data_IF_392695066067
#
_entry.id   IF_392695066067
#
_cell.length_a   1.000
_cell.length_b   1.000
_cell.length_c   1.000
_cell.angle_alpha   90.00
_cell.angle_beta   90.00
_cell.angle_gamma   90.00
#
_symmetry.space_group_name_H-M   'P 1'
#
loop_
_entity.id
_entity.type
_entity.pdbx_description
1 polymer ?
#
# COMPACT_ATOMS: atom_id res chain seq x y z
N UNK A 1 7.01 18.33 5.41
CA UNK A 1 6.40 16.97 5.81
C UNK A 1 5.81 16.17 4.43
N UNK A 2 5.88 15.33 4.81
CA UNK A 2 5.93 13.74 3.48
C UNK A 2 5.14 14.29 2.54
N UNK A 3 4.96 13.82 1.40
CA UNK A 3 3.83 14.42 0.19
C UNK A 3 3.61 12.70 -0.37
N UNK A 4 2.01 12.52 -0.83
CA UNK A 4 2.05 11.71 -1.55
C UNK A 4 0.56 12.02 -2.58
N UNK A 5 1.02 10.86 -3.79
CA UNK A 5 0.19 11.24 -5.23
C UNK A 5 -0.12 10.10 -5.44
N UNK A 6 -1.39 9.99 -6.33
CA UNK A 6 -1.55 8.77 -7.03
C UNK A 6 -1.08 8.52 -8.61
N UNK A 7 -0.32 7.83 -9.21
CA UNK A 7 -0.14 7.87 -10.32
C UNK A 7 -0.98 6.60 -11.26
N UNK A 8 -1.42 7.16 -12.23
CA UNK A 8 -2.07 6.34 -12.87
C UNK A 8 -1.55 5.68 -14.10
N UNK A 9 -0.36 6.29 -14.63
CA UNK A 9 0.30 5.79 -15.56
C UNK A 9 1.56 5.52 -15.45
N UNK A 10 2.71 4.75 -16.56
CA UNK A 10 3.87 4.43 -16.21
C UNK A 10 4.97 5.84 -16.52
N UNK A 11 4.40 6.24 -17.37
CA UNK A 11 5.06 7.63 -17.41
C UNK A 11 4.77 8.78 -16.22
N UNK A 12 4.17 8.67 -15.14
CA UNK A 12 3.94 9.17 -14.35
C UNK A 12 4.82 9.11 -12.75
N UNK A 13 5.42 7.87 -13.00
CA UNK A 13 5.91 7.03 -11.73
C UNK A 13 7.16 8.11 -11.81
N UNK A 14 8.51 8.03 -12.95
CA UNK A 14 9.27 9.25 -12.91
C UNK A 14 9.30 10.05 -12.76
N UNK A 15 8.74 10.75 -12.93
CA UNK A 15 7.71 12.34 -13.32
C UNK A 15 7.32 12.59 -11.56
N UNK A 16 6.12 12.16 -11.36
CA UNK A 16 5.99 12.19 -9.80
C UNK A 16 7.17 11.72 -8.79
N UNK A 17 8.26 10.88 -8.83
CA UNK A 17 9.17 10.73 -8.00
C UNK A 17 9.72 11.77 -7.73
N UNK A 18 10.19 13.19 -8.44
CA UNK A 18 10.76 13.85 -8.49
C UNK A 18 9.82 15.06 -7.35
N UNK A 19 9.12 15.14 -6.97
CA UNK A 19 8.43 15.82 -6.42
C UNK A 19 7.84 15.14 -5.34
N UNK A 20 7.78 13.88 -4.83
CA UNK A 20 7.24 13.77 -3.76
C UNK A 20 7.63 12.58 -3.18
N UNK A 21 7.60 12.11 -1.94
CA UNK A 21 8.08 11.08 -0.83
C UNK A 21 7.61 10.05 -1.17
N UNK A 22 6.40 9.52 -1.85
CA UNK A 22 5.64 8.17 -1.28
C UNK A 22 4.86 8.35 -2.80
N UNK A 23 5.01 7.28 -3.71
CA UNK A 23 4.05 6.92 -5.21
C UNK A 23 2.91 6.01 -4.30
N UNK A 24 1.33 6.21 -4.49
CA UNK A 24 0.51 5.58 -4.49
C UNK A 24 0.09 5.02 -5.56
N UNK A 25 -0.29 3.80 -5.82
CA UNK A 25 -0.82 3.00 -6.38
C UNK A 25 -2.57 2.26 -6.33
N UNK A 26 -3.76 3.45 -6.76
CA UNK A 26 -5.25 3.59 -6.78
C UNK A 26 -5.65 1.96 -6.25
N UNK A 27 -6.73 1.46 -6.29
CA UNK A 27 -6.74 0.22 -5.72
C UNK A 27 -7.12 -0.49 -7.01
N UNK A 28 -7.70 0.35 -7.86
CA UNK A 28 -8.40 -0.68 -9.22
C UNK A 28 -7.18 -0.91 -9.83
N UNK A 29 -6.02 -0.16 -9.93
CA UNK A 29 -4.70 -0.37 -10.55
C UNK A 29 -3.99 -1.43 -10.12
N UNK A 30 -3.91 -1.90 -8.42
CA UNK A 30 -2.86 -2.12 -8.22
C UNK A 30 -2.59 -3.65 -8.57
N UNK A 31 -3.33 -4.60 -9.63
CA UNK A 31 -2.99 -5.35 -10.18
C UNK A 31 -2.19 -5.14 -11.22
N UNK A 32 -2.13 -4.18 -11.92
CA UNK A 32 -1.33 -3.61 -12.98
C UNK A 32 0.27 -3.52 -12.96
N UNK A 33 0.42 -5.22 -13.10
CA UNK A 33 2.44 -5.19 -13.10
C UNK A 33 2.88 -4.15 -13.57
N UNK A 34 3.09 -3.79 -14.54
CA UNK A 34 4.37 -3.04 -15.06
C UNK A 34 3.82 -1.36 -14.73
N UNK A 35 2.91 -0.87 -14.18
CA UNK A 35 2.63 0.54 -13.06
C UNK A 35 3.31 0.24 -11.96
N UNK A 36 2.97 -1.00 -11.01
CA UNK A 36 3.23 -1.27 -9.92
C UNK A 36 5.32 -1.07 -10.06
N UNK A 37 5.42 -2.34 -10.93
CA UNK A 37 7.16 -2.17 -10.82
C UNK A 37 7.82 -0.45 -11.55
N UNK A 38 7.18 0.29 -12.62
CA UNK A 38 7.61 1.22 -12.52
C UNK A 38 8.04 2.32 -11.42
N UNK A 39 6.89 2.29 -10.67
CA UNK A 39 6.79 3.41 -8.86
C UNK A 39 7.93 2.38 -8.35
N UNK A 40 7.97 1.06 -8.28
CA UNK A 40 9.26 0.23 -7.44
C UNK A 40 10.44 0.60 -8.13
N UNK A 41 10.68 0.94 -9.08
CA UNK A 41 12.13 0.99 -10.27
C UNK A 41 12.54 2.59 -9.63
N UNK A 42 11.39 3.47 -8.87
CA UNK A 42 12.01 4.89 -8.98
C UNK A 42 12.31 4.96 -7.10
N UNK A 43 12.73 3.99 -6.31
CA UNK A 43 12.81 3.74 -5.11
C UNK A 43 12.33 4.23 -4.12
N UNK A 44 11.34 5.24 -4.58
CA UNK A 44 10.75 6.07 -3.18
C UNK A 44 9.59 5.15 -3.15
N UNK A 45 8.98 5.11 -2.06
CA UNK A 45 8.15 4.77 -0.95
C UNK A 45 6.77 4.16 -1.72
N UNK A 46 6.30 3.33 -2.04
CA UNK A 46 5.43 2.53 -2.89
C UNK A 46 4.24 2.47 -1.89
N UNK A 47 3.12 3.10 -1.93
CA UNK A 47 1.63 2.51 -1.29
C UNK A 47 0.47 2.16 -2.24
N UNK A 48 0.35 0.59 -1.67
CA UNK A 48 -0.12 0.34 -2.21
C UNK A 48 -1.85 0.05 -1.91
N UNK A 49 -2.89 0.85 -2.49
CA UNK A 49 -4.40 0.50 -1.93
C UNK A 49 -4.49 -0.67 -2.29
N UNK A 50 -5.21 -1.54 -1.41
CA UNK A 50 -5.78 -3.22 -1.47
C UNK A 50 -6.75 -2.43 -2.37
N UNK A 51 -6.94 -3.02 -3.35
CA UNK A 51 -8.11 -2.85 -3.70
C UNK A 51 -9.52 -3.31 -3.50
N UNK A 52 -10.81 -3.29 -3.20
CA UNK A 52 -11.60 -3.95 -2.77
C UNK A 52 -12.43 -4.97 -2.65
N UNK A 53 -12.04 -5.53 -3.88
CA UNK A 53 -12.69 -6.71 -4.74
C UNK A 53 -11.42 -7.92 -4.35
N UNK A 54 -9.63 -7.88 -3.75
CA UNK A 54 -9.07 -8.94 -3.21
C UNK A 54 -9.24 -8.96 -1.69
N UNK A 55 -9.21 -10.03 -1.74
CA UNK A 55 -8.51 -10.22 -0.17
C UNK A 55 -7.37 -9.80 0.39
N UNK A 56 -7.30 -9.86 1.52
CA UNK A 56 -6.10 -9.57 2.53
C UNK A 56 -4.58 -9.84 2.35
N UNK A 57 -4.68 -11.41 2.02
CA UNK A 57 -3.90 -12.71 2.03
C UNK A 57 -2.87 -12.42 0.16
N UNK A 58 -3.85 -11.56 -1.15
CA UNK A 58 -4.12 -11.64 -2.30
C UNK A 58 -2.95 -10.55 -2.27
N UNK A 59 -2.59 -9.39 -1.43
CA UNK A 59 -1.96 -8.58 -1.39
C UNK A 59 -0.36 -8.50 -1.39
N UNK A 60 0.08 -9.73 -1.02
CA UNK A 60 1.17 -10.26 -1.03
C UNK A 60 1.83 -10.33 -2.67
N UNK A 61 0.93 -10.87 -4.02
CA UNK A 61 1.79 -10.92 -4.58
C UNK A 61 1.92 -9.10 -5.45
N UNK A 62 1.27 -8.32 -5.19
CA UNK A 62 1.43 -6.76 -5.17
C UNK A 62 2.55 -6.39 -4.52
N UNK A 63 2.99 -6.71 -3.14
CA UNK A 63 4.50 -6.60 -2.86
C UNK A 63 5.31 -7.04 -2.88
N UNK A 64 5.26 -8.67 -3.55
CA UNK A 64 6.31 -9.45 -4.41
C UNK A 64 6.54 -8.51 -5.34
N UNK A 65 5.63 -8.01 -6.14
CA UNK A 65 6.35 -6.95 -7.45
C UNK A 65 7.34 -6.08 -7.33
N UNK A 66 7.20 -5.37 -5.87
CA UNK A 66 7.91 -4.08 -5.27
C UNK A 66 9.39 -4.90 -4.91
N UNK A 67 9.32 -5.53 -3.97
CA UNK A 67 10.26 -6.38 -3.43
C UNK A 67 11.19 -7.33 -5.11
N UNK A 68 10.76 -7.53 -5.81
CA UNK A 68 11.53 -8.14 -6.49
C UNK A 68 11.98 -7.31 -7.58
N UNK A 69 11.19 -6.20 -7.73
CA UNK A 69 12.38 -5.17 -8.29
C UNK A 69 13.04 -4.51 -7.51
N UNK A 70 13.33 -5.00 -6.63
CA UNK A 70 14.60 -4.27 -5.52
C UNK A 70 14.26 -2.80 -4.50
N UNK A 71 13.05 -2.78 -4.68
CA UNK A 71 12.58 -1.83 -3.85
C UNK A 71 11.90 -2.46 -2.54
N UNK A 72 12.61 -2.01 -0.89
CA UNK A 72 11.70 -3.18 0.19
C UNK A 72 10.87 -1.67 0.73
N UNK A 73 10.69 -0.81 0.31
CA UNK A 73 9.79 0.33 0.93
C UNK A 73 8.75 0.24 0.11
N UNK A 74 7.65 -0.65 1.02
CA UNK A 74 6.37 -0.69 0.74
C UNK A 74 5.38 -0.65 1.74
N UNK A 75 4.26 0.15 1.42
CA UNK A 75 2.92 0.37 2.71
C UNK A 75 1.86 -0.23 2.22
N UNK A 76 1.45 -0.56 2.80
CA UNK A 76 -0.23 -0.87 2.28
C UNK A 76 -1.54 -0.26 2.65
N UNK A 77 -2.59 -0.01 2.19
CA UNK A 77 -3.88 0.78 2.83
C UNK A 77 -4.85 -0.17 2.54
N UNK A 78 -5.40 -0.64 3.46
CA UNK A 78 -7.05 -1.05 3.38
C UNK A 78 -7.84 0.19 2.74
N UNK A 79 -8.57 0.04 2.10
CA UNK A 79 -9.56 1.01 1.44
C UNK A 79 -11.12 0.28 2.03
N UNK A 80 -11.02 -1.17 2.70
CA UNK A 80 -11.99 -1.56 2.55
C UNK A 80 -12.49 -3.06 1.47
N UNK A 81 -13.42 -3.97 1.92
CA UNK A 81 -13.51 -4.62 0.88
C UNK A 81 -15.64 -4.73 0.63
N UNK A 82 -15.72 -4.69 -0.55
CA UNK A 82 -16.84 -4.68 -1.07
C UNK A 82 -17.73 -5.80 -0.73
N UNK A 83 -19.21 -5.42 -0.14
CA UNK A 83 -19.79 -6.67 -0.01
C UNK A 83 -21.26 -6.28 -0.51
N UNK A 84 -21.70 -7.07 -1.57
CA UNK A 84 -22.65 -6.72 -2.77
C UNK A 84 -22.40 -5.71 -3.67
N UNK A 85 -23.60 -4.83 -4.22
CA UNK A 85 -23.25 -3.91 -4.83
C UNK A 85 -22.78 -2.55 -4.17
N UNK A 86 -22.60 -1.99 -3.31
CA UNK A 86 -23.30 -0.53 -2.24
C UNK A 86 -21.91 -0.40 -1.50
N UNK A 87 -22.02 -1.42 -0.47
CA UNK A 87 -21.02 -1.65 0.96
C UNK A 87 -19.95 -1.70 0.64
N UNK A 88 -19.19 -0.90 1.69
CA UNK A 88 -17.90 -0.40 2.01
C UNK A 88 -17.39 -1.49 3.18
N UNK A 89 -17.36 -2.17 3.72
CA UNK A 89 -16.69 -2.87 5.24
C UNK A 89 -15.43 -2.86 5.10
N UNK A 90 -14.77 -2.45 6.52
CA UNK A 90 -13.46 -2.25 6.70
C UNK A 90 -13.42 -4.10 7.65
N UNK A 91 -13.16 -5.17 7.14
CA UNK A 91 -12.74 -5.99 8.17
C UNK A 91 -11.17 -6.12 8.91
N UNK A 92 -11.15 -5.49 10.01
CA UNK A 92 -10.12 -5.78 10.90
C UNK A 92 -9.34 -6.79 10.77
N UNK A 93 -10.10 -8.22 10.71
CA UNK A 93 -9.79 -9.76 10.45
C UNK A 93 -8.62 -9.46 9.67
N UNK A 94 -8.52 -8.82 8.40
CA UNK A 94 -7.53 -9.05 7.27
C UNK A 94 -6.26 -8.22 7.60
N UNK A 95 -6.27 -7.09 8.44
CA UNK A 95 -5.62 -6.64 8.75
C UNK A 95 -4.21 -7.32 9.18
N UNK A 96 -4.31 -8.28 10.26
CA UNK A 96 -3.00 -9.26 10.55
C UNK A 96 -2.72 -10.56 9.36
N UNK A 97 -3.51 -10.89 8.32
CA UNK A 97 -3.00 -11.24 7.63
C UNK A 97 -2.59 -10.73 5.85
N UNK A 98 -2.65 -9.13 6.44
CA UNK A 98 -1.65 -8.44 5.36
C UNK A 98 -0.84 -9.08 5.01
N UNK A 99 0.24 -9.31 3.56
CA UNK A 99 1.45 -9.68 3.98
C UNK A 99 2.81 -8.71 5.18
N UNK A 100 3.44 -9.70 5.65
CA UNK A 100 4.20 -9.48 6.83
C UNK A 100 5.56 -8.00 6.77
N UNK A 101 5.57 -7.46 5.22
CA UNK A 101 6.07 -6.38 4.86
C UNK A 101 5.34 -4.63 5.65
N UNK A 102 4.22 -4.98 5.82
CA UNK A 102 4.03 -4.24 7.10
C UNK A 102 4.22 -4.16 8.14
N UNK A 103 4.67 -5.34 8.75
CA UNK A 103 5.27 -5.32 9.84
C UNK A 103 6.64 -4.50 9.95
N UNK A 104 7.81 -4.55 8.70
CA UNK A 104 9.06 -3.61 8.99
C UNK A 104 8.47 -2.24 8.86
N UNK A 105 7.56 -1.25 7.96
CA UNK A 105 7.21 -0.04 7.50
C UNK A 105 6.03 0.34 8.88
N UNK A 106 5.45 -0.78 9.39
CA UNK A 106 4.39 -0.20 10.48
C UNK A 106 4.81 -0.03 11.66
N UNK A 107 5.61 -0.40 12.13
CA UNK A 107 6.12 -0.37 13.50
C UNK A 107 7.03 1.20 13.54
N UNK A 108 7.54 2.05 12.36
CA UNK A 108 7.98 3.39 12.75
C UNK A 108 6.91 4.20 12.41
N UNK A 109 5.75 3.69 11.81
CA UNK A 109 5.06 4.51 11.84
C UNK A 109 3.77 4.60 13.15
N UNK A 110 3.94 3.59 13.33
CA UNK A 110 3.61 3.26 14.56
C UNK A 110 3.59 3.85 16.04
N UNK A 111 5.56 4.13 16.07
CA UNK A 111 6.09 4.67 16.95
C UNK A 111 5.91 5.97 17.12
N UNK A 112 5.54 6.71 15.86
CA UNK A 112 5.72 7.89 15.84
C UNK A 112 4.45 8.35 15.79
N UNK A 113 3.10 7.93 15.79
CA UNK A 113 1.92 8.53 15.66
C UNK A 113 0.97 8.00 16.71
N UNK A 114 1.63 7.30 17.41
CA UNK A 114 0.77 6.60 18.30
C UNK A 114 1.07 6.67 20.31
N UNK A 115 0.15 6.76 20.83
CA UNK A 115 0.33 6.91 22.17
C UNK A 115 0.47 5.24 22.63
N UNK A 116 1.55 4.80 23.85
CA UNK A 116 1.67 3.94 24.03
C UNK A 116 0.67 2.61 24.11
N UNK A 117 -0.47 3.02 23.98
CA UNK A 117 -2.04 2.40 24.75
C UNK A 117 -2.93 1.57 23.84
N UNK A 118 -2.61 1.72 22.59
CA UNK A 118 -3.23 0.92 21.81
C UNK A 118 -2.22 -0.34 21.16
N UNK A 119 -3.22 -1.08 20.65
CA UNK A 119 -2.83 -2.36 20.26
C UNK A 119 -2.60 -2.59 18.76
N UNK A 120 -1.14 -3.05 17.92
CA UNK A 120 -1.27 -2.96 16.83
C UNK A 120 -2.66 -3.27 15.86
N UNK A 121 -3.93 -3.92 16.33
CA UNK A 121 -4.95 -4.31 15.48
C UNK A 121 -6.06 -3.68 15.42
N UNK A 122 -5.63 -1.85 15.40
CA UNK A 122 -6.47 -0.99 15.43
C UNK A 122 -6.18 0.18 14.53
N UNK A 123 -6.02 -0.65 12.71
CA UNK A 123 -5.08 0.39 12.35
C UNK A 123 -5.69 0.09 10.58
N UNK A 124 -6.65 1.10 10.32
CA UNK A 124 -6.67 1.08 8.42
C UNK A 124 -6.04 2.12 8.11
#
# INVERSE_FOLDING_TARGET
VPTITDIHEISDASLAAEYVDVLQIPAFLVRQTDLVVAAAKTGKVVNLKKGQFMSPESMQHAVKKVTDSGNEQVWITDRGTMFGYQDMIVDFRGVPTMPVLMGFLWKPILTLQMPKVMAPTCWI
#
